data_IF_068138467596
#
_entry.id   IF_068138467596
#
_cell.length_a   1.000
_cell.length_b   1.000
_cell.length_c   1.000
_cell.angle_alpha   90.00
_cell.angle_beta   90.00
_cell.angle_gamma   90.00
#
_symmetry.space_group_name_H-M   'P 1'
#
loop_
_entity.id
_entity.type
_entity.pdbx_description
1 polymer ?
#
# COMPACT_ATOMS: atom_id res chain seq x y z
N UNK A 1 -59.09 9.19 -27.20
CA UNK A 1 -58.83 8.79 -25.52
C UNK A 1 -57.77 7.96 -26.15
N UNK A 2 -57.75 6.85 -26.67
CA UNK A 2 -57.10 6.32 -27.09
C UNK A 2 -55.63 6.32 -28.10
N UNK A 3 -56.10 7.47 -28.45
CA UNK A 3 -54.56 7.97 -29.13
C UNK A 3 -53.86 8.42 -28.69
N UNK A 4 -54.68 9.38 -27.51
CA UNK A 4 -53.93 9.94 -26.56
C UNK A 4 -53.00 8.92 -25.07
N UNK A 5 -53.66 8.09 -25.10
CA UNK A 5 -53.18 6.82 -24.04
C UNK A 5 -51.85 5.95 -24.88
N UNK A 6 -51.98 5.59 -26.06
CA UNK A 6 -50.92 5.42 -26.78
C UNK A 6 -49.48 6.24 -26.98
N UNK A 7 -50.20 7.59 -27.30
CA UNK A 7 -49.16 8.80 -27.17
C UNK A 7 -48.03 8.77 -25.78
N UNK A 8 -49.20 8.97 -25.09
CA UNK A 8 -48.62 8.73 -23.11
C UNK A 8 -47.68 7.85 -23.29
N UNK A 9 -48.39 6.35 -23.54
CA UNK A 9 -47.09 4.88 -22.74
C UNK A 9 -45.75 5.01 -23.80
N UNK A 10 -46.08 5.74 -25.57
CA UNK A 10 -44.25 6.08 -26.22
C UNK A 10 -43.82 6.66 -25.06
N UNK A 11 -44.38 8.21 -25.29
CA UNK A 11 -43.59 8.42 -24.13
C UNK A 11 -42.95 8.60 -23.02
N UNK A 12 -43.84 7.43 -21.92
CA UNK A 12 -43.09 7.32 -21.14
C UNK A 12 -41.77 6.22 -21.55
N UNK A 13 -42.34 5.21 -22.58
CA UNK A 13 -40.95 4.53 -22.66
C UNK A 13 -39.83 4.97 -23.02
N UNK A 14 -39.98 5.94 -23.65
CA UNK A 14 -39.04 7.26 -24.04
C UNK A 14 -38.07 7.88 -22.74
N UNK A 15 -38.80 8.08 -21.98
CA UNK A 15 -38.39 8.68 -20.63
C UNK A 15 -37.46 7.17 -20.09
N UNK A 16 -38.34 6.48 -19.71
CA UNK A 16 -37.37 5.20 -19.40
C UNK A 16 -36.22 4.65 -19.99
N UNK A 17 -35.86 4.82 -21.59
CA UNK A 17 -34.82 4.58 -21.94
C UNK A 17 -33.71 5.81 -21.80
N UNK A 18 -34.06 6.97 -21.79
CA UNK A 18 -33.37 8.51 -21.17
C UNK A 18 -32.87 8.29 -20.15
N UNK A 19 -33.46 7.45 -18.93
CA UNK A 19 -33.55 7.30 -17.56
C UNK A 19 -32.37 6.54 -17.53
N UNK A 20 -32.59 5.55 -18.26
CA UNK A 20 -31.68 4.52 -17.93
C UNK A 20 -30.11 4.65 -18.85
N UNK A 21 -30.13 5.42 -20.07
CA UNK A 21 -29.03 6.11 -20.50
C UNK A 21 -28.36 7.16 -19.29
N UNK A 22 -29.14 7.86 -18.94
CA UNK A 22 -28.26 8.48 -18.18
C UNK A 22 -27.50 7.87 -16.70
N UNK A 23 -28.46 7.19 -16.34
CA UNK A 23 -27.65 5.82 -15.17
C UNK A 23 -26.49 5.38 -15.83
N UNK A 24 -26.58 4.93 -17.12
CA UNK A 24 -25.17 4.10 -17.85
C UNK A 24 -24.15 5.04 -17.78
N UNK A 25 -24.32 6.51 -17.93
CA UNK A 25 -23.70 7.43 -18.48
C UNK A 25 -23.12 8.10 -16.80
N UNK A 26 -23.81 7.79 -15.80
CA UNK A 26 -23.03 8.41 -14.26
C UNK A 26 -22.14 7.29 -13.77
N UNK A 27 -22.48 5.92 -14.56
CA UNK A 27 -21.62 4.47 -13.77
C UNK A 27 -20.69 4.99 -14.83
N UNK A 28 -20.46 5.10 -16.06
CA UNK A 28 -18.86 5.53 -16.73
C UNK A 28 -18.45 6.40 -16.00
N UNK A 29 -18.77 7.56 -15.48
CA UNK A 29 -18.52 8.68 -15.38
C UNK A 29 -17.55 8.68 -13.74
N UNK A 30 -18.39 7.41 -12.72
CA UNK A 30 -17.61 7.36 -11.52
C UNK A 30 -16.14 6.35 -11.89
N UNK A 31 -16.42 5.42 -12.64
CA UNK A 31 -15.14 4.69 -13.14
C UNK A 31 -14.24 5.63 -13.76
N UNK A 32 -14.49 6.46 -14.89
CA UNK A 32 -13.87 7.18 -15.59
C UNK A 32 -12.98 8.20 -14.25
N UNK A 33 -13.76 8.63 -12.99
CA UNK A 33 -13.23 9.64 -12.22
C UNK A 33 -12.27 8.79 -11.33
N UNK A 34 -12.38 7.58 -11.32
CA UNK A 34 -11.38 6.61 -10.13
C UNK A 34 -10.60 6.27 -11.13
N UNK A 35 -10.58 5.83 -12.48
CA UNK A 35 -9.34 5.94 -12.74
C UNK A 35 -8.26 7.06 -13.28
N UNK A 36 -8.88 8.12 -13.18
CA UNK A 36 -8.35 9.71 -13.25
C UNK A 36 -7.72 9.62 -11.56
N UNK A 37 -8.18 9.19 -10.76
CA UNK A 37 -7.68 9.11 -9.13
C UNK A 37 -6.59 8.11 -8.66
N UNK A 38 -6.67 7.34 -9.95
CA UNK A 38 -5.44 6.44 -9.83
C UNK A 38 -4.51 6.58 -10.49
N UNK A 39 -4.47 7.26 -11.14
CA UNK A 39 -3.10 7.60 -12.19
C UNK A 39 -2.47 8.83 -11.50
N UNK A 40 -3.20 9.70 -11.02
CA UNK A 40 -2.95 10.28 -9.83
C UNK A 40 -2.14 10.27 -8.72
N UNK A 41 -2.81 9.50 -7.97
CA UNK A 41 -1.70 8.86 -6.53
C UNK A 41 -0.91 8.36 -7.21
N UNK A 42 -0.70 7.01 -8.44
CA UNK A 42 0.46 6.42 -8.96
C UNK A 42 1.50 7.79 -9.09
N UNK A 43 1.43 8.83 -9.84
CA UNK A 43 2.20 9.72 -10.62
C UNK A 43 2.70 10.33 -8.58
N UNK A 44 1.73 10.81 -8.00
CA UNK A 44 1.58 11.16 -6.40
C UNK A 44 2.93 10.20 -5.83
N UNK A 45 2.98 8.96 -5.77
CA UNK A 45 3.68 8.28 -5.14
C UNK A 45 4.98 7.87 -5.82
N UNK A 46 4.83 8.08 -7.06
CA UNK A 46 6.38 8.24 -7.89
C UNK A 46 7.19 9.18 -7.68
N UNK A 47 6.23 10.67 -7.71
CA UNK A 47 6.71 11.74 -7.13
C UNK A 47 7.75 11.69 -5.88
N UNK A 48 7.33 11.26 -5.20
CA UNK A 48 7.11 11.42 -3.47
C UNK A 48 8.35 10.50 -3.25
N UNK A 49 8.60 9.02 -3.64
CA UNK A 49 9.77 8.48 -3.88
C UNK A 49 10.68 8.95 -4.26
N UNK A 50 10.50 9.71 -5.76
CA UNK A 50 12.00 10.22 -5.77
C UNK A 50 12.53 11.54 -5.13
N UNK A 51 11.98 12.16 -4.27
CA UNK A 51 12.01 13.32 -2.90
C UNK A 51 12.66 12.60 -2.33
N UNK A 52 12.34 11.48 -1.78
CA UNK A 52 13.16 10.54 -1.14
C UNK A 52 14.15 9.73 -1.33
N UNK A 53 14.66 9.89 -2.44
CA UNK A 53 15.97 9.44 -3.44
C UNK A 53 16.97 10.49 -3.35
N UNK A 54 15.87 11.83 -3.54
CA UNK A 54 16.86 12.96 -3.79
C UNK A 54 17.42 13.75 -2.49
N UNK A 55 16.72 13.36 -1.17
CA UNK A 55 16.84 13.29 0.05
C UNK A 55 17.94 12.80 0.66
N UNK A 56 19.16 13.59 0.79
CA UNK A 56 20.44 13.28 1.51
C UNK A 56 19.72 12.91 2.99
N UNK A 57 20.70 11.44 2.71
CA UNK A 57 20.54 10.88 4.23
C UNK A 57 19.27 10.49 5.23
N UNK A 58 19.90 10.09 6.51
CA UNK A 58 18.99 10.08 7.57
C UNK A 58 18.20 10.97 7.94
N UNK A 59 17.36 12.19 6.97
CA UNK A 59 16.99 13.37 7.80
C UNK A 59 15.43 13.15 8.33
N UNK A 60 14.90 13.60 9.31
CA UNK A 60 14.00 14.05 9.74
C UNK A 60 12.94 14.23 8.52
N UNK A 61 12.76 15.03 7.59
CA UNK A 61 12.40 14.93 6.12
C UNK A 61 12.11 13.60 5.45
N UNK A 62 13.47 12.95 5.08
CA UNK A 62 12.76 11.75 4.67
C UNK A 62 11.87 10.83 5.21
N UNK A 63 12.19 10.67 6.32
CA UNK A 63 10.85 10.15 7.34
C UNK A 63 9.96 10.64 6.88
N UNK A 64 9.61 12.18 7.03
CA UNK A 64 8.14 12.34 6.76
C UNK A 64 7.72 12.38 5.07
N UNK A 65 8.95 12.75 4.02
CA UNK A 65 8.58 12.08 2.88
C UNK A 65 7.86 10.66 3.17
N UNK A 66 8.41 9.41 3.47
CA UNK A 66 8.40 8.45 4.06
C UNK A 66 6.87 8.02 4.64
N UNK A 67 6.66 8.79 5.22
CA UNK A 67 5.39 8.44 6.07
C UNK A 67 3.87 8.90 4.54
N UNK A 68 4.35 9.67 4.32
CA UNK A 68 3.21 9.99 3.33
C UNK A 68 3.02 9.36 1.87
N UNK A 69 4.43 8.57 1.22
CA UNK A 69 4.03 8.02 0.92
C UNK A 69 3.51 6.48 1.29
N UNK A 70 3.81 6.30 2.40
CA UNK A 70 3.22 5.03 2.95
C UNK A 70 1.39 5.40 2.79
N UNK A 71 1.01 7.01 3.31
CA UNK A 71 -0.26 6.83 3.38
C UNK A 71 -0.67 6.72 2.05
N UNK A 72 -0.23 7.54 0.78
CA UNK A 72 -0.68 7.77 -0.62
C UNK A 72 -0.86 5.86 -1.36
N UNK A 73 0.09 5.21 -0.74
CA UNK A 73 -0.01 3.64 -0.93
C UNK A 73 -1.35 3.26 -0.26
N UNK A 74 -1.47 3.28 0.28
CA UNK A 74 -2.48 3.08 1.49
C UNK A 74 -3.56 3.23 0.80
N UNK A 75 -3.85 4.95 0.45
CA UNK A 75 -5.02 5.35 -0.61
C UNK A 75 -5.13 4.58 -2.23
N UNK A 76 -4.11 4.49 -2.50
CA UNK A 76 -3.75 3.73 -3.94
C UNK A 76 -4.52 2.54 -3.92
N UNK A 77 -4.23 1.75 -2.89
CA UNK A 77 -4.76 0.05 -2.51
C UNK A 77 -6.49 0.13 -2.58
N UNK A 78 -6.44 1.06 -1.35
CA UNK A 78 -8.25 1.45 -1.64
C UNK A 78 -8.83 1.59 -2.81
N UNK A 79 -8.37 2.65 -3.63
CA UNK A 79 -8.65 3.06 -4.82
C UNK A 79 -8.74 1.82 -5.89
N UNK A 80 -7.53 1.05 -6.20
CA UNK A 80 -7.74 -0.50 -7.10
C UNK A 80 -8.30 -1.58 -6.37
N UNK A 81 -9.15 -1.45 -5.18
CA UNK A 81 -9.80 -2.35 -4.74
C UNK A 81 -11.33 -1.90 -5.36
N UNK A 82 -11.91 -1.14 -5.50
CA UNK A 82 -13.05 -0.60 -5.92
C UNK A 82 -12.91 -0.96 -8.04
N UNK A 83 -11.05 -1.25 -8.52
CA UNK A 83 -11.65 -1.34 -9.69
C UNK A 83 -11.77 -2.52 -10.12
N UNK A 84 -12.37 -3.20 -11.41
CA UNK A 84 -12.24 -4.36 -11.96
C UNK A 84 -10.66 -4.97 -11.92
N UNK A 85 -10.07 -5.82 -11.95
CA UNK A 85 -8.71 -6.37 -11.73
C UNK A 85 -8.38 -6.78 -13.42
N UNK A 86 -9.51 -6.97 -14.14
CA UNK A 86 -9.78 -7.29 -15.28
C UNK A 86 -9.97 -6.79 -16.13
N UNK A 87 -9.66 -5.06 -16.44
CA UNK A 87 -10.13 -3.87 -16.90
C UNK A 87 -8.70 -4.01 -17.79
N UNK A 88 -8.91 -3.62 -18.64
CA UNK A 88 -7.60 -3.46 -19.51
C UNK A 88 -6.95 -1.99 -19.26
N UNK A 89 -7.64 -1.01 -18.30
CA UNK A 89 -6.56 0.10 -18.10
C UNK A 89 -5.56 -0.78 -16.69
N UNK A 90 -6.13 -1.59 -15.81
CA UNK A 90 -5.62 -1.94 -14.62
C UNK A 90 -4.46 -2.80 -15.07
N UNK A 91 -4.96 -3.81 -15.60
CA UNK A 91 -3.82 -4.44 -16.56
C UNK A 91 -2.27 -4.14 -17.19
N UNK A 92 -2.91 -3.01 -18.03
CA UNK A 92 -1.84 -2.09 -18.70
C UNK A 92 -1.01 -1.04 -17.28
N UNK A 93 -1.17 -0.83 -16.61
CA UNK A 93 -0.68 -0.16 -15.39
C UNK A 93 -0.08 -0.89 -14.49
N UNK A 94 -0.72 -2.62 -14.14
CA UNK A 94 -0.09 -3.14 -13.25
C UNK A 94 1.35 -3.27 -13.11
N UNK A 95 2.26 -3.73 -14.62
CA UNK A 95 3.58 -3.78 -14.49
C UNK A 95 4.39 -2.21 -14.04
N UNK A 96 3.27 -1.50 -13.56
CA UNK A 96 3.82 -0.14 -13.19
C UNK A 96 3.85 0.38 -11.86
N UNK A 97 2.55 -0.35 -11.61
CA UNK A 97 1.79 -0.41 -9.92
C UNK A 97 2.57 -1.63 -9.38
N UNK A 98 3.25 -2.92 -10.03
CA UNK A 98 3.61 -3.68 -9.15
C UNK A 98 5.68 -3.39 -8.74
N UNK A 99 6.09 -2.70 -9.61
CA UNK A 99 7.53 -1.74 -9.53
C UNK A 99 6.82 -0.59 -7.93
N UNK A 100 5.98 -0.03 -8.52
CA UNK A 100 6.16 0.97 -7.78
C UNK A 100 5.77 0.40 -6.37
N UNK A 101 5.25 -0.89 -6.03
CA UNK A 101 5.01 -1.24 -4.47
C UNK A 101 5.88 -1.81 -4.30
N UNK A 102 7.03 -2.28 -5.37
CA UNK A 102 8.29 -2.97 -4.45
C UNK A 102 9.23 -1.98 -3.88
N UNK A 103 9.37 -0.56 -4.60
CA UNK A 103 10.13 0.37 -4.18
C UNK A 103 9.22 0.69 -3.08
N UNK A 104 8.33 1.05 -2.95
CA UNK A 104 8.10 1.42 -1.47
C UNK A 104 8.38 0.35 -0.01
N UNK A 105 7.92 -0.68 -1.16
CA UNK A 105 8.70 -1.89 0.54
C UNK A 105 9.84 -1.81 0.44
N UNK A 106 10.97 -1.86 -0.18
CA UNK A 106 12.22 -1.76 -0.23
C UNK A 106 12.61 -0.33 0.66
N UNK A 107 11.90 0.67 0.57
CA UNK A 107 12.30 2.16 1.39
C UNK A 107 11.87 1.61 3.03
N UNK A 108 10.44 1.38 3.11
CA UNK A 108 9.97 1.31 4.23
C UNK A 108 10.96 0.29 5.03
N UNK A 109 11.29 -0.47 4.46
CA UNK A 109 12.04 -1.95 4.85
C UNK A 109 13.70 -1.34 5.30
N UNK A 110 13.81 -0.82 4.51
CA UNK A 110 15.30 -0.02 4.84
C UNK A 110 15.10 0.90 6.27
N UNK A 111 14.13 2.00 5.68
CA UNK A 111 14.01 2.47 7.12
C UNK A 111 13.84 1.90 7.72
N UNK A 112 13.36 1.02 8.10
CA UNK A 112 12.80 -0.23 9.53
C UNK A 112 14.70 -0.57 10.16
N UNK A 113 15.23 -0.98 9.21
CA UNK A 113 16.80 -1.92 9.53
C UNK A 113 17.50 -0.14 9.68
N UNK A 114 17.18 1.10 9.75
CA UNK A 114 17.68 1.89 10.01
C UNK A 114 17.31 2.53 11.18
N UNK A 115 15.84 2.68 11.73
CA UNK A 115 15.39 2.59 12.89
C UNK A 115 15.95 1.84 14.17
N UNK A 116 16.31 0.40 13.77
CA UNK A 116 16.26 -0.96 14.78
C UNK A 116 17.76 -0.76 15.42
N UNK A 117 18.55 0.09 14.90
CA UNK A 117 19.99 0.88 15.32
C UNK A 117 19.86 2.20 15.84
N UNK A 118 18.67 2.85 15.39
CA UNK A 118 18.71 4.60 16.01
C UNK A 118 18.11 4.46 17.23
N UNK A 119 17.05 5.10 17.06
CA UNK A 119 15.96 5.25 18.26
C UNK A 119 14.68 4.98 18.15
N UNK A 120 14.00 4.24 19.49
CA UNK A 120 13.29 3.80 19.73
C UNK A 120 11.56 4.68 19.32
N UNK A 121 11.52 5.54 18.91
CA UNK A 121 10.50 7.00 18.56
C UNK A 121 10.76 6.73 17.04
N UNK A 122 11.92 6.54 16.24
CA UNK A 122 11.89 6.59 15.08
C UNK A 122 11.62 4.88 14.61
N UNK A 123 11.80 3.82 15.43
CA UNK A 123 11.20 2.68 15.36
C UNK A 123 9.25 2.36 15.36
N UNK A 124 9.12 3.07 16.51
CA UNK A 124 7.68 3.59 15.91
C UNK A 124 7.12 3.97 14.99
N UNK A 125 7.48 5.16 14.83
CA UNK A 125 7.22 5.80 13.45
C UNK A 125 7.10 4.76 12.08
N UNK A 126 8.31 4.23 12.07
CA UNK A 126 8.50 3.22 10.94
C UNK A 126 7.79 2.13 10.95
N UNK A 127 7.10 1.45 12.20
CA UNK A 127 6.32 0.91 12.40
C UNK A 127 5.14 1.13 11.87
N UNK A 128 4.62 2.01 12.60
CA UNK A 128 3.30 2.72 11.91
C UNK A 128 3.61 2.78 10.67
N UNK A 129 4.19 3.52 10.37
CA UNK A 129 4.01 3.74 8.76
C UNK A 129 4.14 2.36 7.78
N UNK A 130 5.15 0.94 8.22
CA UNK A 130 4.36 -0.02 7.83
C UNK A 130 2.76 -0.39 7.67
N UNK A 131 2.29 -0.48 9.18
CA UNK A 131 1.39 -0.60 8.94
C UNK A 131 0.06 0.11 8.33
N UNK A 132 0.23 1.38 8.11
CA UNK A 132 -0.77 2.15 6.94
C UNK A 132 -0.11 1.13 5.61
N UNK A 133 0.81 0.84 5.00
CA UNK A 133 1.17 0.78 3.66
C UNK A 133 0.67 -0.90 3.89
N UNK A 134 0.38 -1.29 5.40
CA UNK A 134 -0.47 -3.04 4.93
C UNK A 134 0.56 -3.84 5.02
N UNK A 135 2.28 -3.82 4.97
CA UNK A 135 3.09 -4.11 4.87
C UNK A 135 3.56 -5.00 6.22
N UNK A 136 2.68 -5.95 7.14
CA UNK A 136 2.54 -5.90 8.62
C UNK A 136 3.77 -7.54 8.70
N UNK A 137 3.11 -7.98 8.05
CA UNK A 137 3.80 -9.43 7.79
C UNK A 137 5.43 -9.38 7.48
N UNK A 138 5.80 -8.76 6.40
CA UNK A 138 7.09 -8.22 6.05
C UNK A 138 8.12 -7.51 7.15
N UNK A 139 7.34 -6.62 8.18
CA UNK A 139 7.92 -5.83 8.93
C UNK A 139 7.90 -6.89 10.37
N UNK A 140 7.35 -7.55 10.60
CA UNK A 140 7.14 -9.02 11.26
C UNK A 140 8.48 -9.97 11.12
N UNK A 141 8.65 -10.07 10.11
CA UNK A 141 9.63 -11.17 9.69
C UNK A 141 10.77 -10.75 9.88
N UNK A 142 11.52 -9.24 9.14
CA UNK A 142 12.21 -8.34 9.01
C UNK A 142 12.84 -8.10 10.67
N UNK A 143 12.28 -8.21 11.73
CA UNK A 143 11.83 -7.87 13.26
C UNK A 143 12.65 -9.29 13.83
N UNK A 144 12.04 -10.33 13.47
CA UNK A 144 12.40 -11.38 13.99
C UNK A 144 13.60 -12.02 13.34
N UNK A 145 14.55 -11.30 12.14
CA UNK A 145 15.53 -11.71 11.98
C UNK A 145 16.81 -10.97 12.02
N UNK A 146 16.43 -9.89 12.49
CA UNK A 146 17.54 -9.10 12.68
C UNK A 146 17.64 -8.63 14.16
N UNK A 147 16.52 -8.49 14.73
CA UNK A 147 16.25 -8.86 16.62
C UNK A 147 16.06 -10.25 16.88
N UNK A 148 15.79 -10.75 16.65
CA UNK A 148 14.92 -12.01 17.93
C UNK A 148 16.23 -13.46 17.47
N UNK A 149 16.16 -13.26 16.20
CA UNK A 149 17.15 -14.65 15.85
C UNK A 149 19.13 -14.38 16.38
N UNK A 150 19.50 -13.31 16.35
CA UNK A 150 20.46 -12.79 17.01
C UNK A 150 20.87 -13.29 18.37
N UNK A 151 19.59 -12.65 19.07
CA UNK A 151 19.45 -12.53 20.62
C UNK A 151 19.40 -14.45 20.70
N UNK A 152 18.32 -14.97 19.86
CA UNK A 152 18.01 -16.51 20.89
C UNK A 152 18.88 -17.22 20.26
N UNK A 153 20.15 -17.06 18.98
CA UNK A 153 21.12 -17.93 18.77
C UNK A 153 22.52 -17.50 19.84
N UNK A 154 22.27 -16.50 20.42
CA UNK A 154 23.47 -15.95 21.59
C UNK A 154 23.03 -16.44 22.91
N UNK A 155 21.90 -16.47 22.99
CA UNK A 155 21.53 -16.84 24.50
C UNK A 155 21.19 -18.90 24.30
N UNK A 156 21.07 -19.31 23.14
CA UNK A 156 21.18 -20.90 22.82
C UNK A 156 22.47 -21.26 23.26
N UNK A 157 23.83 -20.38 22.69
CA UNK A 157 24.89 -21.22 22.36
C UNK A 157 25.52 -20.90 24.33
N UNK A 158 24.90 -19.90 24.90
CA UNK A 158 25.54 -19.90 26.29
C UNK A 158 24.97 -20.62 27.01
N UNK A 159 23.58 -21.56 27.09
CA UNK A 159 22.97 -22.91 27.31
C UNK A 159 23.54 -23.86 27.51
N UNK A 160 24.17 -24.08 25.59
CA UNK A 160 25.14 -25.30 25.66
C UNK A 160 26.49 -25.33 26.34
N UNK A 161 27.07 -24.38 26.40
CA UNK A 161 28.54 -23.90 27.01
C UNK A 161 28.58 -24.32 29.06
N UNK A 162 27.08 -23.84 28.98
CA UNK A 162 27.06 -24.12 30.84
C UNK A 162 26.35 -25.91 30.97
N UNK A 163 26.17 -26.47 30.29
CA UNK A 163 25.89 -28.13 29.90
C UNK A 163 27.02 -28.80 29.90
N UNK A 164 28.10 -28.01 29.01
CA UNK A 164 29.44 -28.78 28.68
C UNK A 164 30.54 -28.60 29.80
N UNK A 165 29.89 -27.34 30.70
CA UNK A 165 31.04 -26.99 31.98
C UNK A 165 31.04 -27.78 32.86
N UNK A 166 29.68 -28.42 33.36
CA UNK A 166 28.70 -29.39 34.20
C UNK A 166 29.22 -30.58 34.01
N UNK A 167 28.93 -31.05 32.68
CA UNK A 167 29.79 -32.61 32.04
C UNK A 167 31.12 -32.56 32.22
N UNK A 168 31.98 -31.75 32.45
CA UNK A 168 33.71 -31.81 32.45
C UNK A 168 34.07 -31.23 34.31
N UNK A 169 33.16 -30.93 34.76
CA UNK A 169 33.03 -31.22 36.52
C UNK A 169 32.54 -32.37 37.37
N UNK A 170 31.74 -33.55 36.66
CA UNK A 170 31.56 -34.86 37.37
C UNK A 170 32.32 -35.67 37.01
#
# INVERSE_FOLDING_TARGET
VEVILLSFESDIEQLLKILEKRSQHASKRNLLELCLRISELVYKCERLLKEVEDSDGQSDERYRILERTAAVSSQLDFCLAKVDKNSRYVVALTPRLEKLKTHVREQLEQWLKEALTADKDLLLRALSALAIAGIISAAEDLFQSEVVKPFVNTKLKMSVCSTMAEERMG
#
